data_IF_948103671300
#
_entry.id   IF_948103671300
#
_cell.length_a   1.000
_cell.length_b   1.000
_cell.length_c   1.000
_cell.angle_alpha   90.00
_cell.angle_beta   90.00
_cell.angle_gamma   90.00
#
_symmetry.space_group_name_H-M   'P 1'
#
loop_
_entity.id
_entity.type
_entity.pdbx_description
1 polymer ?
#
# COMPACT_ATOMS: atom_id res chain seq x y z
N UNK A 1 4.06 -1.09 -19.62
CA UNK A 1 3.20 -2.07 -18.72
C UNK A 1 2.48 -0.91 -17.88
N UNK A 2 0.88 -0.78 -18.08
CA UNK A 2 0.07 -0.34 -17.26
C UNK A 2 0.20 -1.38 -16.01
N UNK A 3 0.46 -1.40 -15.13
CA UNK A 3 0.81 -1.90 -13.97
C UNK A 3 -0.47 -1.03 -13.19
N UNK A 4 -1.77 -1.98 -12.89
CA UNK A 4 -2.85 -1.66 -12.59
C UNK A 4 -2.70 -1.74 -11.03
N UNK A 5 -2.08 -0.68 -10.24
CA UNK A 5 -1.82 -0.88 -8.83
C UNK A 5 -3.64 -0.94 -8.44
N UNK A 6 -3.62 -1.15 -7.24
CA UNK A 6 -5.34 -1.65 -6.77
C UNK A 6 -5.38 -0.79 -5.65
N UNK A 7 -6.95 -0.16 -5.62
CA UNK A 7 -6.72 0.81 -4.54
C UNK A 7 -7.42 -0.53 -3.04
N UNK A 8 -6.94 0.27 -1.83
CA UNK A 8 -7.30 -0.42 -1.00
C UNK A 8 -8.76 0.16 -0.95
N UNK A 9 -9.66 -0.61 -0.68
CA UNK A 9 -11.33 -0.02 -0.33
C UNK A 9 -11.35 -0.38 1.20
N UNK A 10 -11.15 1.42 1.78
CA UNK A 10 -11.65 1.64 2.77
C UNK A 10 -13.07 1.56 3.37
N UNK A 11 -13.79 0.69 4.15
CA UNK A 11 -14.69 1.15 4.78
C UNK A 11 -14.70 2.42 5.56
N UNK A 12 -15.66 3.34 5.71
CA UNK A 12 -15.81 4.60 6.58
C UNK A 12 -16.11 4.05 8.14
N UNK A 13 -16.91 2.90 8.50
CA UNK A 13 -16.96 2.61 9.62
C UNK A 13 -15.87 1.97 10.37
N UNK A 14 -14.84 2.10 11.63
CA UNK A 14 -14.26 1.36 11.56
C UNK A 14 -12.61 0.74 11.09
N UNK A 15 -12.33 2.21 10.76
CA UNK A 15 -10.70 1.58 9.99
C UNK A 15 -9.60 1.74 10.93
N UNK A 16 -8.74 1.13 11.14
CA UNK A 16 -7.62 1.31 11.49
C UNK A 16 -6.35 2.34 10.59
N UNK A 17 -6.28 3.12 11.49
CA UNK A 17 -5.27 4.57 11.37
C UNK A 17 -4.11 3.64 10.74
N UNK A 18 -3.55 2.55 10.80
CA UNK A 18 -2.53 2.23 9.79
C UNK A 18 -3.09 1.85 8.49
N UNK A 19 -4.40 1.12 8.45
CA UNK A 19 -4.57 1.20 7.05
C UNK A 19 -4.95 2.17 6.07
N UNK A 20 -5.17 3.23 6.63
CA UNK A 20 -5.46 4.83 6.01
C UNK A 20 -4.27 4.92 5.89
N UNK A 21 -2.78 5.38 6.71
CA UNK A 21 -1.93 5.47 6.58
C UNK A 21 -1.53 4.78 5.03
N UNK A 22 -1.51 3.45 4.97
CA UNK A 22 -0.92 2.67 3.96
C UNK A 22 -1.62 3.31 2.63
N UNK A 23 -2.89 3.50 2.79
CA UNK A 23 -4.10 4.08 1.32
C UNK A 23 -3.48 5.25 0.71
N UNK A 24 -2.56 6.82 2.09
CA UNK A 24 -2.09 7.59 1.70
C UNK A 24 -0.88 7.55 1.09
N UNK A 25 -0.28 6.28 1.53
CA UNK A 25 1.16 6.35 0.83
C UNK A 25 1.05 5.58 -0.40
N UNK A 26 0.21 4.91 -0.36
CA UNK A 26 -0.37 4.49 -2.38
C UNK A 26 -0.72 5.65 -3.05
N UNK A 27 -1.26 6.33 -2.38
CA UNK A 27 -2.36 7.38 -3.39
C UNK A 27 -1.31 8.32 -3.47
N UNK A 28 -0.41 8.80 -2.80
CA UNK A 28 1.15 9.61 -2.97
C UNK A 28 1.86 8.86 -3.69
N UNK A 29 2.26 7.96 -3.87
CA UNK A 29 2.88 7.12 -5.06
C UNK A 29 2.29 6.97 -6.27
N UNK A 30 1.29 7.05 -6.21
CA UNK A 30 0.17 7.36 -7.64
C UNK A 30 -0.23 8.41 -8.41
N UNK A 31 0.00 9.58 -7.51
CA UNK A 31 -0.15 10.69 -7.99
C UNK A 31 1.20 11.25 -8.48
N UNK A 32 2.31 10.79 -7.84
CA UNK A 32 3.81 11.08 -8.64
C UNK A 32 3.71 10.51 -9.34
N UNK A 33 2.81 9.29 -9.87
CA UNK A 33 3.61 8.24 -11.02
C UNK A 33 2.68 8.96 -12.27
N UNK A 34 1.93 9.63 -11.69
CA UNK A 34 0.75 10.27 -12.72
C UNK A 34 1.28 11.55 -13.53
N UNK A 35 1.60 12.14 -12.32
CA UNK A 35 2.64 13.21 -12.83
C UNK A 35 3.97 13.26 -13.47
N UNK A 36 4.11 11.74 -13.73
CA UNK A 36 5.56 11.19 -13.87
C UNK A 36 6.80 12.23 -13.35
N UNK A 37 6.93 12.19 -12.08
CA UNK A 37 7.85 12.77 -10.91
C UNK A 37 8.51 11.48 -10.75
N UNK A 38 9.62 11.38 -10.11
CA UNK A 38 10.53 10.63 -8.77
C UNK A 38 9.70 10.24 -7.70
N UNK A 39 9.18 8.83 -8.02
CA UNK A 39 8.69 7.91 -7.33
C UNK A 39 9.39 7.32 -5.95
N UNK A 40 10.56 7.35 -5.92
CA UNK A 40 11.56 6.26 -5.11
C UNK A 40 10.94 6.70 -4.23
N UNK A 41 11.07 7.87 -3.36
CA UNK A 41 10.54 7.92 -1.91
C UNK A 41 8.95 7.83 -1.39
N UNK A 42 8.26 7.63 -1.97
CA UNK A 42 7.04 7.60 -2.08
C UNK A 42 6.80 6.06 -1.92
N UNK A 43 7.43 5.40 -3.24
CA UNK A 43 7.43 3.79 -2.88
C UNK A 43 8.25 3.17 -1.89
N UNK A 44 9.04 3.84 -1.29
CA UNK A 44 9.58 2.92 -0.18
C UNK A 44 8.84 3.84 1.06
N UNK A 45 8.18 4.77 1.01
CA UNK A 45 7.09 5.04 2.30
C UNK A 45 5.98 4.13 1.80
N UNK A 46 5.41 3.64 0.96
CA UNK A 46 4.85 2.92 1.00
C UNK A 46 5.16 1.16 1.54
N UNK A 47 6.48 1.29 0.98
CA UNK A 47 7.23 -0.39 1.18
C UNK A 47 6.47 -0.28 2.81
N UNK A 48 7.33 0.31 3.48
CA UNK A 48 7.50 0.65 4.98
C UNK A 48 6.23 0.54 5.55
N UNK A 49 5.49 0.88 5.65
CA UNK A 49 4.21 1.20 5.71
C UNK A 49 3.12 -0.47 6.03
N UNK A 50 3.07 -0.77 4.38
CA UNK A 50 2.45 -1.78 4.06
C UNK A 50 3.08 -3.57 5.26
N UNK A 51 4.27 -3.12 5.02
CA UNK A 51 5.23 -4.12 5.55
C UNK A 51 4.77 -4.48 7.20
N UNK A 52 4.64 -2.92 7.68
CA UNK A 52 4.41 -2.83 9.31
C UNK A 52 3.26 -3.72 9.35
N UNK A 53 2.00 -3.48 8.31
CA UNK A 53 0.48 -3.56 8.27
C UNK A 53 -0.17 -4.70 8.53
N UNK A 54 1.14 -5.43 7.51
CA UNK A 54 1.09 -7.15 7.13
C UNK A 54 1.07 -7.70 8.14
N UNK A 55 2.62 -7.16 8.87
CA UNK A 55 2.92 -7.98 9.83
C UNK A 55 2.44 -7.74 11.06
N UNK A 56 1.71 -6.98 11.21
CA UNK A 56 0.55 -6.35 12.67
C UNK A 56 -0.44 -7.34 12.38
N UNK A 57 -1.17 -7.24 10.84
CA UNK A 57 -2.32 -8.39 10.64
C UNK A 57 -1.91 -9.85 11.34
N UNK A 58 -0.52 -10.22 10.46
CA UNK A 58 -0.27 -11.64 10.84
C UNK A 58 -0.72 -12.13 12.13
N UNK A 59 0.34 -11.11 12.68
CA UNK A 59 0.58 -11.47 14.51
C UNK A 59 -0.82 -10.87 15.06
N UNK A 60 -1.86 -10.90 14.73
CA UNK A 60 -2.98 -10.35 15.11
C UNK A 60 -3.42 -9.47 16.10
N UNK A 61 -2.38 -8.56 15.73
CA UNK A 61 -2.25 -6.88 16.36
C UNK A 61 -2.91 -6.19 15.30
N UNK A 62 -3.53 -6.56 14.28
CA UNK A 62 -4.58 -5.52 13.54
C UNK A 62 -5.64 -6.27 13.02
N UNK A 63 -6.75 -6.02 12.93
CA UNK A 63 -7.49 -7.27 12.28
C UNK A 63 -8.00 -6.40 11.08
N UNK A 64 -7.40 -7.51 10.08
CA UNK A 64 -7.43 -6.62 8.11
C UNK A 64 -8.44 -8.04 7.78
N UNK A 65 -10.09 -7.51 6.57
CA UNK A 65 -9.96 -8.41 6.00
C UNK A 65 -9.13 -9.21 5.21
N UNK A 66 -9.14 -10.14 4.90
CA UNK A 66 -7.93 -11.09 3.90
C UNK A 66 -8.45 -10.34 2.72
N UNK A 67 -9.51 -9.80 2.07
CA UNK A 67 -8.99 -8.93 0.75
C UNK A 67 -8.50 -7.48 0.97
N UNK A 68 -8.37 -6.70 1.95
CA UNK A 68 -7.54 -5.68 2.32
C UNK A 68 -6.16 -6.27 2.27
N UNK A 69 -5.50 -7.38 2.87
CA UNK A 69 -4.22 -8.15 2.93
C UNK A 69 -4.15 -8.72 1.65
N UNK A 70 -4.42 -9.41 1.05
CA UNK A 70 -4.61 -9.32 -0.46
C UNK A 70 -3.94 -8.48 -1.19
N UNK A 71 -4.89 -6.87 -1.18
CA UNK A 71 -4.71 -5.81 -2.32
C UNK A 71 -3.39 -5.27 -2.09
N UNK A 72 -3.08 -4.84 -0.49
CA UNK A 72 -1.67 -4.17 0.15
C UNK A 72 -0.44 -5.37 -0.13
N UNK A 73 -0.19 -6.84 0.10
CA UNK A 73 0.28 -7.57 -0.95
C UNK A 73 0.57 -7.60 -2.32
N UNK A 74 -0.43 -7.51 -3.03
CA UNK A 74 -0.26 -7.35 -4.52
C UNK A 74 0.04 -5.85 -5.25
N UNK A 75 0.21 -4.84 -4.04
CA UNK A 75 0.93 -3.24 -4.30
C UNK A 75 2.04 -3.39 -4.14
N UNK A 76 2.79 -4.21 -2.98
CA UNK A 76 3.76 -4.27 -2.88
C UNK A 76 4.49 -5.07 -3.34
N UNK A 77 4.29 -6.03 -3.66
CA UNK A 77 4.79 -6.83 -5.13
C UNK A 77 5.11 -6.41 -6.06
N UNK A 78 4.44 -5.16 -6.83
CA UNK A 78 4.45 -4.51 -8.06
C UNK A 78 5.34 -3.12 -8.03
N UNK A 79 5.43 -2.53 -6.71
CA UNK A 79 6.25 -1.26 -6.09
C UNK A 79 7.68 -2.17 -6.08
N UNK A 80 7.73 -3.07 -5.44
CA UNK A 80 9.24 -3.55 -5.22
C UNK A 80 9.75 -4.31 -6.67
N UNK A 81 8.92 -4.90 -7.34
CA UNK A 81 9.15 -5.25 -8.98
C UNK A 81 9.79 -4.05 -9.76
N UNK A 82 9.01 -2.51 -9.41
CA UNK A 82 9.74 -1.46 -10.18
C UNK A 82 10.68 -0.42 -9.52
N UNK A 83 11.14 -0.72 -8.13
CA UNK A 83 12.02 0.11 -7.78
C UNK A 83 13.51 -0.79 -7.83
N UNK A 84 13.54 -2.02 -8.25
CA UNK A 84 14.75 -3.37 -8.41
C UNK A 84 14.81 -3.05 -9.48
N UNK A 85 14.12 -2.25 -10.70
CA UNK A 85 14.34 -2.56 -11.99
C UNK A 85 15.46 -1.04 -12.21
#
# INVERSE_FOLDING_TARGET
MDENIVELNIAIGGISKELLDVQKALDAYREKQKRKEAIDEEAMTFVSKAELVIEKAENGGLQLTSDQIRRIKSNLVKILQRIQK
#
